data_IF_054243047459
#
_entry.id   IF_054243047459
#
_cell.length_a   1.000
_cell.length_b   1.000
_cell.length_c   1.000
_cell.angle_alpha   90.00
_cell.angle_beta   90.00
_cell.angle_gamma   90.00
#
_symmetry.space_group_name_H-M   'P 1'
#
loop_
_entity.id
_entity.type
_entity.pdbx_description
1 polymer ?
#
# COMPACT_ATOMS: atom_id res chain seq x y z
N UNK A 1 -33.32 12.85 -10.45
CA UNK A 1 -33.57 11.82 -10.48
C UNK A 1 -33.13 10.64 -9.44
N UNK A 2 -33.74 9.20 -8.87
CA UNK A 2 -33.28 8.70 -7.64
C UNK A 2 -31.79 9.08 -6.93
N UNK A 3 -32.04 9.44 -5.50
CA UNK A 3 -30.77 8.76 -5.01
C UNK A 3 -29.66 7.64 -5.38
N UNK A 4 -30.57 7.21 -5.41
CA UNK A 4 -29.72 5.36 -5.81
C UNK A 4 -29.02 5.82 -7.46
N UNK A 5 -29.92 6.37 -8.42
CA UNK A 5 -29.00 6.61 -9.26
C UNK A 5 -27.89 7.41 -9.66
N UNK A 6 -27.95 8.73 -9.07
CA UNK A 6 -27.04 9.43 -7.81
C UNK A 6 -25.82 9.10 -7.91
N UNK A 7 -25.99 8.16 -6.57
CA UNK A 7 -24.92 7.43 -6.22
C UNK A 7 -24.03 6.50 -6.69
N UNK A 8 -24.93 5.47 -7.70
CA UNK A 8 -24.46 4.92 -8.64
C UNK A 8 -23.13 5.39 -9.84
N UNK A 9 -24.17 7.00 -10.14
CA UNK A 9 -23.34 7.57 -10.94
C UNK A 9 -21.96 8.71 -10.41
N UNK A 10 -22.03 8.37 -8.55
CA UNK A 10 -20.99 8.89 -8.26
C UNK A 10 -19.91 7.79 -8.36
N UNK A 11 -20.47 6.82 -7.42
CA UNK A 11 -19.68 5.13 -7.45
C UNK A 11 -18.64 4.74 -8.82
N UNK A 12 -19.95 4.69 -9.58
CA UNK A 12 -18.86 4.54 -11.07
C UNK A 12 -18.16 5.76 -12.06
N UNK A 13 -17.61 6.73 -11.12
CA UNK A 13 -16.85 7.44 -11.63
C UNK A 13 -15.11 7.05 -11.51
N UNK A 14 -15.09 6.25 -12.67
CA UNK A 14 -14.02 5.57 -12.42
C UNK A 14 -12.57 5.16 -11.68
N UNK A 15 -12.21 6.17 -11.22
CA UNK A 15 -10.86 6.20 -9.99
C UNK A 15 -11.32 5.72 -8.38
N UNK A 16 -12.80 5.90 -8.42
CA UNK A 16 -13.50 5.60 -6.97
C UNK A 16 -13.46 3.77 -6.69
N UNK A 17 -13.77 3.06 -7.81
CA UNK A 17 -13.79 1.78 -7.55
C UNK A 17 -12.13 1.22 -7.40
N UNK A 18 -10.93 1.47 -7.98
CA UNK A 18 -9.97 1.27 -8.09
C UNK A 18 -9.39 1.51 -6.81
N UNK A 19 -9.73 2.94 -6.56
CA UNK A 19 -8.97 3.36 -5.36
C UNK A 19 -10.14 2.58 -3.56
N UNK A 20 -10.84 2.14 -4.02
CA UNK A 20 -11.79 1.29 -2.81
C UNK A 20 -11.18 0.05 -2.75
N UNK A 21 -10.37 -0.27 -3.98
CA UNK A 21 -10.11 -2.22 -3.83
C UNK A 21 -8.85 -1.27 -3.53
N UNK A 22 -7.90 -1.20 -3.81
CA UNK A 22 -6.46 -0.88 -3.09
C UNK A 22 -6.67 -0.36 -1.82
N UNK A 23 -7.62 0.08 -1.07
CA UNK A 23 -7.33 0.74 0.35
C UNK A 23 -8.20 -0.50 0.87
N UNK A 24 -8.88 -1.31 0.74
CA UNK A 24 -9.13 -2.52 1.58
C UNK A 24 -8.44 -3.48 1.13
N UNK A 25 -7.70 -3.66 0.37
CA UNK A 25 -6.42 -4.57 -0.05
C UNK A 25 -5.47 -4.20 0.75
N UNK A 26 -5.50 -3.02 1.09
CA UNK A 26 -3.73 -2.65 1.80
C UNK A 26 -3.61 -2.64 3.24
N UNK A 27 -5.89 -2.34 3.66
CA UNK A 27 -5.80 -2.82 4.95
C UNK A 27 -6.21 -3.92 5.50
N UNK A 28 -6.14 -5.02 4.53
CA UNK A 28 -6.18 -6.55 5.20
C UNK A 28 -4.82 -6.84 5.14
N UNK A 29 -4.10 -6.91 3.71
CA UNK A 29 -2.71 -6.66 3.56
C UNK A 29 -1.91 -6.25 5.12
N UNK A 30 -1.97 -5.48 5.47
CA UNK A 30 -1.42 -5.05 6.81
C UNK A 30 -1.96 -5.65 8.14
N UNK A 31 -2.93 -5.76 7.82
CA UNK A 31 -3.11 -7.16 8.94
C UNK A 31 -2.51 -8.55 8.91
N UNK A 32 -2.49 -8.60 7.77
CA UNK A 32 -1.87 -10.06 7.51
C UNK A 32 -0.26 -9.98 7.73
N UNK A 33 0.47 -8.95 7.63
CA UNK A 33 1.85 -8.51 7.88
C UNK A 33 2.13 -8.36 9.80
N UNK A 34 1.32 -7.63 10.26
CA UNK A 34 1.12 -7.82 11.36
C UNK A 34 1.13 -9.30 12.40
N UNK A 35 0.10 -9.76 12.21
CA UNK A 35 -0.50 -11.24 12.34
C UNK A 35 0.87 -12.45 12.18
N UNK A 36 1.42 -11.96 11.24
CA UNK A 36 3.20 -12.67 10.60
C UNK A 36 3.80 -12.04 11.67
N UNK A 37 4.06 -11.16 12.05
CA UNK A 37 5.14 -10.34 13.12
C UNK A 37 4.67 -10.89 14.39
N UNK A 38 3.39 -10.85 14.94
CA UNK A 38 3.20 -10.68 16.37
C UNK A 38 2.94 -12.30 16.56
N UNK A 39 2.72 -13.19 15.81
CA UNK A 39 2.05 -14.56 16.00
C UNK A 39 3.04 -15.36 15.64
N UNK A 40 3.77 -15.39 14.55
CA UNK A 40 4.95 -16.38 14.65
C UNK A 40 6.19 -15.66 14.71
N UNK A 41 6.44 -14.94 14.41
CA UNK A 41 8.26 -14.34 14.60
C UNK A 41 8.23 -14.22 15.94
N UNK A 42 7.18 -12.81 16.62
CA UNK A 42 7.36 -12.78 18.37
C UNK A 42 7.74 -14.47 18.96
N UNK A 43 7.10 -14.80 19.24
CA UNK A 43 6.92 -16.16 20.06
C UNK A 43 8.38 -17.23 19.83
N UNK A 44 8.82 -16.77 18.99
CA UNK A 44 10.11 -17.73 19.07
C UNK A 44 11.53 -16.63 19.71
N UNK A 45 11.03 -15.15 19.30
CA UNK A 45 12.40 -14.26 19.75
C UNK A 45 11.85 -14.31 21.23
N UNK A 46 10.62 -14.35 21.46
CA UNK A 46 10.43 -13.89 22.88
C UNK A 46 10.72 -15.25 23.87
N UNK A 47 10.43 -16.17 23.31
CA UNK A 47 11.29 -17.70 23.82
C UNK A 47 12.67 -17.46 23.87
N UNK A 48 13.21 -17.11 23.27
CA UNK A 48 15.10 -16.86 23.33
C UNK A 48 15.53 -15.82 24.13
N UNK A 49 14.52 -14.60 24.82
CA UNK A 49 15.03 -13.90 25.47
C UNK A 49 14.52 -14.14 26.68
N UNK A 50 14.42 -15.13 26.96
CA UNK A 50 13.82 -15.94 28.63
C UNK A 50 12.51 -16.18 28.67
N UNK A 51 11.62 -16.45 27.67
CA UNK A 51 10.21 -16.70 28.04
C UNK A 51 9.42 -15.71 28.11
N UNK A 52 9.73 -14.48 27.93
CA UNK A 52 8.75 -13.16 28.38
C UNK A 52 8.46 -12.46 26.71
N UNK A 53 7.12 -13.05 26.56
CA UNK A 53 6.16 -11.93 25.91
C UNK A 53 6.20 -10.64 25.59
N UNK A 54 6.87 -9.85 24.61
CA UNK A 54 7.11 -8.60 24.78
C UNK A 54 6.53 -8.12 24.94
N UNK A 55 4.97 -8.49 24.39
CA UNK A 55 3.54 -7.46 24.31
C UNK A 55 3.19 -7.09 25.74
N UNK A 56 3.83 -8.23 27.00
CA UNK A 56 3.75 -7.64 28.17
C UNK A 56 4.31 -7.21 29.03
N UNK A 57 5.68 -6.34 28.29
CA UNK A 57 6.58 -5.42 28.97
C UNK A 57 5.78 -4.41 29.25
N UNK A 58 5.61 -4.31 30.49
CA UNK A 58 5.14 -3.00 30.59
C UNK A 58 5.14 -2.40 32.43
N UNK A 59 5.33 -1.24 32.50
CA UNK A 59 5.93 -0.52 33.70
C UNK A 59 4.56 -0.24 33.97
N UNK A 60 4.39 -0.47 35.81
CA UNK A 60 2.83 0.21 36.36
C UNK A 60 3.55 1.47 37.05
N UNK A 61 2.84 2.35 36.62
CA UNK A 61 2.96 3.92 36.75
C UNK A 61 2.27 4.52 37.96
N UNK A 62 0.98 3.68 38.46
CA UNK A 62 0.08 3.66 39.56
C UNK A 62 -0.87 2.89 39.92
N UNK A 63 -0.19 1.52 40.66
CA UNK A 63 -1.22 0.69 41.16
C UNK A 63 -2.56 1.10 40.82
N UNK A 64 -3.58 -0.36 40.84
CA UNK A 64 -5.03 -0.10 40.64
C UNK A 64 -5.10 0.27 42.45
N UNK A 65 -6.63 1.28 42.52
CA UNK A 65 -6.96 2.05 43.72
C UNK A 65 -8.61 1.73 43.57
N UNK A 66 -9.36 0.82 44.41
CA UNK A 66 -10.57 0.68 44.43
C UNK A 66 -10.91 0.13 42.65
N UNK A 67 -11.93 0.48 42.03
CA UNK A 67 -12.30 0.47 41.06
C UNK A 67 -11.86 1.52 39.89
N UNK A 68 -10.47 1.60 40.07
CA UNK A 68 -9.50 2.40 39.29
C UNK A 68 -8.62 1.43 38.60
N UNK A 69 -8.60 1.42 37.70
CA UNK A 69 -7.38 0.42 36.77
C UNK A 69 -6.43 1.07 36.50
N UNK A 70 -5.48 0.15 36.96
CA UNK A 70 -4.20 0.53 37.15
C UNK A 70 -3.30 1.38 35.83
N UNK A 71 -2.67 2.36 36.12
CA UNK A 71 -2.31 3.33 35.24
C UNK A 71 -0.99 2.19 34.31
N UNK A 72 -0.63 2.05 33.37
CA UNK A 72 0.29 0.79 33.17
C UNK A 72 0.75 1.13 31.69
N UNK A 73 2.27 1.65 31.57
CA UNK A 73 3.04 1.77 30.13
C UNK A 73 3.45 1.01 29.92
N UNK A 74 2.70 0.29 28.48
CA UNK A 74 2.89 -0.81 28.18
C UNK A 74 4.22 -0.46 27.12
N UNK A 75 5.21 -0.40 27.37
CA UNK A 75 6.33 -0.05 26.40
C UNK A 75 7.06 -1.36 25.38
N UNK A 76 6.40 -2.32 25.62
CA UNK A 76 6.18 -3.57 25.08
C UNK A 76 5.64 -3.35 23.63
N UNK A 77 4.37 -2.95 23.49
CA UNK A 77 3.60 -3.06 22.63
C UNK A 77 3.84 -1.96 21.65
N UNK A 78 4.29 -0.55 22.08
CA UNK A 78 4.99 0.46 21.58
C UNK A 78 6.28 -0.39 20.41
N UNK A 79 6.94 -1.51 21.30
CA UNK A 79 8.68 -1.86 20.02
C UNK A 79 7.71 -2.67 19.35
N UNK A 80 6.56 -3.35 19.33
CA UNK A 80 5.95 -4.61 18.99
C UNK A 80 5.36 -3.70 17.60
N UNK A 81 4.67 -2.42 17.91
CA UNK A 81 4.33 -1.50 16.97
C UNK A 81 5.00 -0.93 15.60
N UNK A 82 6.22 -0.58 16.47
CA UNK A 82 7.89 -0.07 15.85
C UNK A 82 8.44 -1.42 14.80
N UNK A 83 8.39 -2.47 15.09
CA UNK A 83 8.68 -3.75 14.67
C UNK A 83 8.10 -3.88 13.12
N UNK A 84 6.75 -4.30 13.40
CA UNK A 84 5.45 -4.12 12.37
C UNK A 84 5.68 -3.09 11.28
N UNK A 85 6.03 -2.26 11.86
CA UNK A 85 6.06 -0.75 10.66
C UNK A 85 7.05 -1.31 10.12
N UNK A 86 8.56 -1.61 10.98
CA UNK A 86 9.52 -1.88 9.86
C UNK A 86 9.49 -2.65 8.95
N UNK A 87 8.69 -4.00 8.78
CA UNK A 87 8.56 -4.87 8.83
C UNK A 87 7.66 -4.67 7.56
N UNK A 88 6.39 -4.29 7.52
CA UNK A 88 5.37 -4.12 7.01
C UNK A 88 6.13 -2.84 5.49
N UNK A 89 6.98 -1.86 5.73
CA UNK A 89 7.58 -0.90 5.11
C UNK A 89 8.92 -1.80 4.34
N UNK A 90 9.52 -3.12 4.88
CA UNK A 90 10.15 -3.94 4.16
C UNK A 90 9.54 -4.91 3.08
N UNK A 91 8.17 -4.95 3.08
CA UNK A 91 7.84 -5.73 2.46
C UNK A 91 6.96 -5.18 1.15
N UNK A 92 6.83 -4.03 1.35
CA UNK A 92 6.35 -3.03 0.77
C UNK A 92 7.63 -2.79 -0.28
N UNK A 93 8.62 -2.38 -0.31
CA UNK A 93 9.87 -2.03 -0.48
C UNK A 93 10.03 -3.06 -1.61
N UNK A 94 10.20 -4.68 -1.12
CA UNK A 94 10.39 -5.75 -1.71
C UNK A 94 9.39 -5.91 -2.86
N UNK A 95 7.98 -5.64 -2.62
CA UNK A 95 7.18 -5.78 -3.62
C UNK A 95 7.28 -4.38 -4.96
N UNK A 96 7.35 -3.24 -4.14
CA UNK A 96 7.65 -2.62 -5.38
C UNK A 96 9.10 -2.92 -6.15
N UNK A 97 10.66 -3.89 -5.35
CA UNK A 97 11.24 -3.77 -6.43
C UNK A 97 10.82 -5.15 -7.12
N UNK A 98 10.63 -5.68 -6.92
CA UNK A 98 9.85 -6.66 -7.60
C UNK A 98 9.18 -6.38 -9.16
N UNK A 99 8.21 -5.36 -8.79
CA UNK A 99 7.12 -5.05 -9.75
C UNK A 99 8.42 -3.75 -10.74
N UNK A 100 9.26 -2.98 -10.26
CA UNK A 100 10.05 -2.44 -10.79
C UNK A 100 11.31 -3.15 -11.55
N UNK A 101 11.34 -4.43 -11.31
CA UNK A 101 12.67 -5.45 -11.69
C UNK A 101 11.20 -5.75 -13.38
N UNK A 102 10.01 -6.26 -12.95
CA UNK A 102 9.87 -6.75 -13.80
C UNK A 102 8.86 -6.05 -15.18
N UNK A 103 8.80 -4.64 -14.84
CA UNK A 103 8.59 -3.22 -15.68
C UNK A 103 9.97 -3.13 -16.24
N UNK A 104 11.18 -3.24 -15.57
CA UNK A 104 12.06 -3.16 -16.78
C UNK A 104 12.73 -4.33 -17.59
N UNK A 105 12.55 -5.40 -16.98
CA UNK A 105 12.42 -6.80 -18.11
C UNK A 105 11.49 -6.72 -19.21
N UNK A 106 10.45 -6.21 -19.10
CA UNK A 106 8.83 -5.54 -20.09
C UNK A 106 9.77 -4.70 -21.04
N UNK A 107 10.85 -3.85 -21.23
CA UNK A 107 11.46 -2.68 -21.92
C UNK A 107 12.33 -2.94 -22.26
N UNK A 108 12.81 -4.53 -22.18
CA UNK A 108 14.21 -5.13 -23.03
C UNK A 108 13.20 -6.01 -24.09
N UNK A 109 12.18 -6.28 -24.27
CA UNK A 109 11.83 -7.06 -25.24
C UNK A 109 12.00 -5.81 -26.53
N UNK A 110 12.33 -6.17 -27.23
CA UNK A 110 12.81 -4.93 -28.77
C UNK A 110 11.36 -4.25 -29.41
N UNK A 111 11.35 -3.02 -27.99
CA UNK A 111 10.22 -2.40 -28.65
C UNK A 111 10.01 -2.44 -29.95
N UNK A 112 8.95 -2.74 -30.34
CA UNK A 112 8.26 -2.07 -32.08
C UNK A 112 8.11 -0.87 -31.38
N UNK A 113 8.48 0.01 -32.10
CA UNK A 113 8.52 1.80 -31.61
C UNK A 113 6.79 1.76 -31.33
N UNK A 114 5.98 2.17 -30.06
CA UNK A 114 4.89 2.38 -29.94
C UNK A 114 4.33 2.74 -31.25
N UNK A 115 3.25 1.72 -31.99
CA UNK A 115 2.33 2.63 -32.51
C UNK A 115 1.66 4.04 -32.22
N UNK A 116 2.00 5.12 -32.98
CA UNK A 116 1.91 6.33 -33.29
C UNK A 116 0.47 6.25 -32.57
N UNK A 117 -0.16 7.07 -31.63
CA UNK A 117 -1.59 7.24 -30.79
C UNK A 117 -2.21 7.68 -31.79
N UNK A 118 -3.61 7.54 -31.63
CA UNK A 118 -4.54 8.64 -32.62
C UNK A 118 -4.20 9.65 -33.25
N UNK A 119 -3.75 10.69 -31.54
CA UNK A 119 -3.50 12.05 -31.53
C UNK A 119 -2.39 12.42 -32.19
N UNK A 120 -1.25 11.66 -31.94
CA UNK A 120 0.06 11.25 -32.92
C UNK A 120 -0.11 11.76 -34.25
N UNK A 121 -1.11 10.47 -34.76
CA UNK A 121 -1.19 10.37 -35.93
C UNK A 121 -2.29 11.53 -36.97
N UNK A 122 -2.83 11.53 -36.08
CA UNK A 122 -3.99 13.17 -36.29
C UNK A 122 -3.22 14.55 -36.38
N UNK A 123 -2.06 14.60 -35.60
CA UNK A 123 -1.11 15.47 -35.50
C UNK A 123 -0.06 15.42 -36.38
N UNK A 124 0.14 14.08 -37.04
CA UNK A 124 0.88 14.33 -38.15
C UNK A 124 -0.06 14.71 -39.09
N UNK A 125 -0.89 14.52 -39.43
CA UNK A 125 -2.10 14.26 -40.53
C UNK A 125 -1.94 15.67 -41.11
N UNK A 126 -2.44 16.88 -39.91
CA UNK A 126 -2.51 18.00 -39.60
C UNK A 126 -1.62 19.12 -39.87
N UNK A 127 -0.02 18.32 -39.41
CA UNK A 127 1.08 19.05 -39.59
C UNK A 127 1.58 19.03 -41.49
N UNK A 128 1.22 17.89 -42.22
CA UNK A 128 1.46 17.71 -43.30
C UNK A 128 0.51 18.44 -44.26
N UNK A 129 -0.96 18.06 -43.95
CA UNK A 129 -1.82 19.38 -44.50
C UNK A 129 -1.29 20.92 -44.33
N UNK A 130 -0.90 20.96 -43.42
CA UNK A 130 -0.51 22.90 -42.56
C UNK A 130 0.85 22.98 -43.60
N UNK A 131 2.11 22.12 -43.88
CA UNK A 131 3.29 22.44 -45.43
C UNK A 131 2.29 22.33 -46.65
N UNK A 132 1.54 21.38 -46.42
CA UNK A 132 0.86 21.29 -48.06
C UNK A 132 0.37 22.96 -48.77
N UNK A 133 -0.56 23.72 -47.43
CA UNK A 133 -0.73 25.01 -47.37
C UNK A 133 0.14 26.14 -47.67
N UNK A 134 1.16 25.97 -46.66
CA UNK A 134 2.66 27.28 -47.10
C UNK A 134 3.62 26.66 -48.62
N UNK A 135 3.52 25.74 -49.06
CA UNK A 135 3.65 25.76 -50.13
C UNK A 135 3.08 27.12 -51.43
N UNK A 136 3.63 28.27 -51.72
CA UNK A 136 2.66 29.17 -52.72
C UNK A 136 3.15 28.52 -53.98
#
# INVERSE_FOLDING_TARGET
>A
MSLLQEFKAFAVKGNVVDMAVGIIIGAAFGKIVSSFVGDVIMPPIGLLIGGVDFSDLAVTLKAAEGDLPAVVLSYGKFIQTILDFIIVAFAIFMGIKVINKLKREEAEEPSVPPAPSPEEVLLTEIRDLLKTQQKP
#
